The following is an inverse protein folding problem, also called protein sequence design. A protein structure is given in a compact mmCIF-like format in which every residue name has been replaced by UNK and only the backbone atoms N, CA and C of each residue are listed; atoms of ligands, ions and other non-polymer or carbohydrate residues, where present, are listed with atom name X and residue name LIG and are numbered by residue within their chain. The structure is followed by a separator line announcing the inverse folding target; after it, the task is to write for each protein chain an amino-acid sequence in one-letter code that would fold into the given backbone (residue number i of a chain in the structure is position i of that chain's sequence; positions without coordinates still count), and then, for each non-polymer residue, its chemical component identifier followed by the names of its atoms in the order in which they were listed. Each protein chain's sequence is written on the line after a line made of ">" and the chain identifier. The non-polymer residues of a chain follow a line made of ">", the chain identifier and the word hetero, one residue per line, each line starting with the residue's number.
data_IF_049135783012
#
_entry.id   IF_049135783012
#
_cell.length_a   1.000
_cell.length_b   1.000
_cell.length_c   1.000
_cell.angle_alpha   90.00
_cell.angle_beta   90.00
_cell.angle_gamma   90.00
#
_symmetry.space_group_name_H-M   'P 1'
#
loop_
_entity.id
_entity.type
_entity.pdbx_description
1 polymer ?
#
# COMPACT_ATOMS: atom_id res chain seq x y z
N UNK A 1 7.40 24.41 7.88
CA UNK A 1 6.86 24.88 6.53
C UNK A 1 5.86 24.05 5.80
N UNK A 2 4.35 24.69 6.08
CA UNK A 2 3.49 24.31 5.16
C UNK A 2 3.52 24.11 3.54
N UNK A 3 3.90 23.13 3.25
CA UNK A 3 4.00 22.80 1.61
C UNK A 3 2.25 22.51 0.81
N UNK A 4 1.35 23.16 0.44
CA UNK A 4 0.54 22.86 -0.61
C UNK A 4 0.86 23.35 -1.99
N UNK A 5 0.54 22.47 -3.29
CA UNK A 5 1.02 22.86 -4.41
C UNK A 5 -0.33 23.81 -4.66
N UNK A 6 0.18 24.68 -5.81
CA UNK A 6 -0.89 26.28 -5.99
C UNK A 6 -2.23 25.69 -6.84
N UNK A 7 -1.93 24.96 -7.54
CA UNK A 7 -3.47 24.53 -7.89
C UNK A 7 -4.23 23.89 -6.99
N UNK A 8 -3.85 23.99 -5.90
CA UNK A 8 -4.77 23.39 -4.47
C UNK A 8 -4.70 24.28 -3.40
N UNK A 9 -3.96 25.71 -3.62
CA UNK A 9 -3.73 26.09 -2.66
C UNK A 9 -5.32 26.67 -2.25
N UNK A 10 -5.93 27.62 -3.19
CA UNK A 10 -7.41 27.64 -2.64
C UNK A 10 -8.18 26.99 -1.91
N UNK A 11 -7.66 25.66 -1.62
CA UNK A 11 -8.45 25.13 -0.42
C UNK A 11 -7.89 25.01 0.50
N UNK A 12 -6.95 26.10 0.89
CA UNK A 12 -6.27 25.73 1.82
C UNK A 12 -6.76 25.88 3.57
N UNK A 13 -7.41 25.35 4.85
CA UNK A 13 -7.79 26.04 5.82
C UNK A 13 -7.33 25.69 6.69
N UNK A 14 -7.39 26.23 8.33
CA UNK A 14 -6.68 26.02 8.92
C UNK A 14 -6.58 24.47 9.69
N UNK A 15 -5.22 24.11 9.56
CA UNK A 15 -4.91 22.34 10.08
C UNK A 15 -6.32 21.78 11.12
N UNK A 16 -6.58 22.53 12.71
CA UNK A 16 -7.33 22.70 13.14
C UNK A 16 -8.77 22.73 12.99
N UNK A 17 -9.30 23.43 11.75
CA UNK A 17 -10.94 23.61 11.44
C UNK A 17 -11.57 22.13 11.37
N UNK A 18 -10.64 21.06 10.73
CA UNK A 18 -11.41 19.50 10.65
C UNK A 18 -10.74 18.27 11.90
N UNK A 19 -11.56 17.36 11.70
CA UNK A 19 -11.11 16.79 12.93
C UNK A 19 -10.78 14.93 12.17
N UNK A 20 -10.22 14.18 12.53
CA UNK A 20 -9.97 13.00 12.15
C UNK A 20 -11.12 12.36 12.28
N UNK A 21 -11.76 11.10 11.46
CA UNK A 21 -13.24 10.30 11.68
C UNK A 21 -12.59 9.40 12.93
N UNK A 22 -13.38 9.39 13.73
CA UNK A 22 -12.79 8.62 15.06
C UNK A 22 -12.77 7.39 15.29
N UNK A 23 -13.69 6.62 13.98
CA UNK A 23 -13.89 5.47 13.97
C UNK A 23 -12.99 4.56 12.37
N UNK A 24 -11.99 5.57 12.16
CA UNK A 24 -11.37 5.07 11.52
C UNK A 24 -9.92 3.59 11.85
N UNK A 25 -11.03 2.48 10.76
CA UNK A 25 -10.17 1.39 11.14
C UNK A 25 -8.54 1.08 10.56
N UNK A 26 -8.66 2.01 10.03
CA UNK A 26 -7.24 2.13 8.84
C UNK A 26 -6.29 2.60 9.45
N UNK A 27 -4.95 1.89 9.91
CA UNK A 27 -3.68 2.11 10.01
C UNK A 27 -2.94 2.68 9.17
N UNK A 28 -2.48 3.64 8.48
CA UNK A 28 -1.39 3.89 7.21
C UNK A 28 -0.32 4.25 7.72
N UNK A 29 1.26 4.19 7.25
CA UNK A 29 2.09 4.76 7.62
C UNK A 29 2.16 6.24 7.78
N UNK A 30 2.21 6.54 8.97
CA UNK A 30 2.49 8.45 8.85
C UNK A 30 3.97 8.49 8.21
N UNK A 31 4.84 7.92 8.64
CA UNK A 31 6.41 8.71 8.22
C UNK A 31 6.43 8.29 6.69
N UNK A 32 5.75 7.63 6.27
CA UNK A 32 6.01 7.60 4.54
C UNK A 32 5.38 8.75 3.94
N UNK A 33 4.08 9.02 4.65
CA UNK A 33 2.94 9.99 3.86
C UNK A 33 3.97 11.37 4.76
N UNK A 34 4.49 11.63 5.49
CA UNK A 34 5.14 12.61 6.06
C UNK A 34 6.17 12.57 5.42
N UNK A 35 7.21 12.28 4.69
CA UNK A 35 8.12 12.24 3.75
C UNK A 35 7.56 12.58 2.32
N UNK A 36 6.40 11.91 1.55
CA UNK A 36 5.83 11.72 0.56
C UNK A 36 5.57 13.99 0.72
N UNK A 37 4.77 14.28 1.86
CA UNK A 37 4.51 15.61 2.40
C UNK A 37 6.15 16.60 2.37
N UNK A 38 6.88 16.00 2.68
CA UNK A 38 7.99 17.23 2.80
C UNK A 38 8.75 17.26 1.41
N UNK A 39 8.82 16.20 0.72
CA UNK A 39 9.32 16.51 -1.39
C UNK A 39 8.25 17.33 -1.98
N UNK A 40 7.09 16.37 -2.15
CA UNK A 40 6.34 16.78 -3.21
C UNK A 40 5.12 17.82 -2.72
N UNK A 41 5.19 18.15 -1.48
CA UNK A 41 4.04 18.91 -0.93
C UNK A 41 2.76 17.99 -0.85
N UNK A 42 1.66 19.14 -0.39
CA UNK A 42 -0.13 18.48 -0.90
C UNK A 42 -0.23 18.74 -1.93
N UNK A 43 -0.31 17.61 -2.88
CA UNK A 43 -1.13 17.96 -4.33
C UNK A 43 -2.84 17.03 -4.85
N UNK A 44 -3.05 16.66 -3.24
CA UNK A 44 -4.62 16.70 -3.59
C UNK A 44 -4.93 16.98 -2.28
N UNK A 45 -6.59 17.71 -1.88
CA UNK A 45 -6.88 17.77 -1.38
C UNK A 45 -7.46 16.70 -0.08
N UNK A 46 -7.72 16.24 1.19
CA UNK A 46 -8.38 15.85 1.84
C UNK A 46 -9.74 15.87 1.54
N UNK A 47 -10.58 14.73 1.79
CA UNK A 47 -11.86 14.97 1.59
C UNK A 47 -12.83 14.84 3.21
N UNK A 48 -13.57 15.75 3.41
CA UNK A 48 -14.25 16.39 4.96
C UNK A 48 -15.90 16.69 4.66
N UNK A 49 -16.34 16.03 5.54
CA UNK A 49 -17.87 15.97 5.86
C UNK A 49 -18.38 17.78 5.74
N UNK A 50 -18.83 18.20 5.08
CA UNK A 50 -19.27 19.74 5.08
C UNK A 50 -19.51 20.23 6.62
N UNK A 51 -20.83 19.33 6.94
CA UNK A 51 -21.48 19.47 8.04
C UNK A 51 -21.05 19.43 9.58
N UNK A 52 -19.66 18.16 9.27
CA UNK A 52 -18.82 17.97 10.52
C UNK A 52 -17.74 18.64 10.53
N UNK A 53 -16.90 18.88 9.84
CA UNK A 53 -15.75 19.04 9.38
C UNK A 53 -14.84 17.58 9.92
N UNK A 54 -15.89 16.43 9.59
CA UNK A 54 -14.69 15.07 10.16
C UNK A 54 -14.13 14.51 9.11
N UNK A 55 -13.09 14.13 8.67
CA UNK A 55 -12.23 13.73 7.35
C UNK A 55 -12.65 12.54 6.92
N UNK A 56 -13.04 12.43 6.02
CA UNK A 56 -13.70 11.14 5.53
C UNK A 56 -12.73 10.41 4.97
N UNK A 57 -11.58 10.98 3.75
CA UNK A 57 -10.62 10.70 2.85
C UNK A 57 -9.22 11.35 3.19
N UNK A 58 -8.21 10.71 3.87
CA UNK A 58 -6.50 11.07 3.73
C UNK A 58 -6.53 11.42 5.11
N UNK A 59 -7.18 11.11 6.45
CA UNK A 59 -6.85 10.93 7.50
C UNK A 59 -5.18 10.79 7.93
N UNK A 60 -4.69 9.84 7.52
CA UNK A 60 -3.34 9.53 7.36
C UNK A 60 -2.12 10.90 7.02
N UNK A 61 -2.77 11.18 5.69
CA UNK A 61 -2.31 13.19 5.17
C UNK A 61 -2.76 14.06 6.14
N UNK A 62 -3.63 14.31 6.88
CA UNK A 62 -4.12 14.73 8.36
C UNK A 62 -2.95 14.99 9.28
N UNK A 63 -2.75 13.55 10.14
CA UNK A 63 -1.86 13.13 11.20
C UNK A 63 -0.57 13.16 10.67
N UNK A 64 0.23 13.35 9.35
CA UNK A 64 1.46 13.36 8.75
C UNK A 64 1.64 14.60 8.55
N UNK A 65 0.63 15.67 8.27
CA UNK A 65 1.03 17.11 8.15
C UNK A 65 1.09 17.77 9.15
N UNK A 66 0.08 17.27 10.33
CA UNK A 66 0.38 17.82 11.99
C UNK A 66 1.75 17.00 12.53
N UNK A 67 2.16 16.08 12.16
CA UNK A 67 3.68 15.25 12.66
C UNK A 67 4.91 16.34 12.00
N UNK A 68 4.84 16.81 10.73
CA UNK A 68 5.42 18.29 9.90
C UNK A 68 5.03 19.25 10.42
N UNK A 69 4.35 19.60 11.56
CA UNK A 69 3.47 20.71 12.25
C UNK A 69 3.60 22.05 10.90
N UNK A 70 2.67 21.27 9.97
CA UNK A 70 1.73 22.44 9.28
C UNK A 70 0.51 23.53 9.93
N UNK A 71 0.05 24.16 9.44
CA UNK A 71 -1.00 25.24 10.05
C UNK A 71 -1.73 25.62 9.15
N UNK A 72 -1.77 24.64 7.92
CA UNK A 72 -2.98 24.82 6.73
C UNK A 72 -2.59 23.18 6.44
N UNK A 73 -4.18 23.34 5.51
CA UNK A 73 -3.71 21.78 5.11
C UNK A 73 -5.49 22.18 3.91
N UNK A 74 -5.17 21.50 2.61
CA UNK A 74 -6.13 21.75 1.56
C UNK A 74 -7.35 20.69 1.81
N UNK A 75 -8.29 21.37 1.64
CA UNK A 75 -9.45 20.53 2.00
C UNK A 75 -10.58 20.75 0.85
N UNK A 76 -10.94 19.16 0.50
CA UNK A 76 -12.51 19.43 -0.54
C UNK A 76 -13.41 18.90 0.73
N UNK A 77 -14.69 20.21 0.72
CA UNK A 77 -15.98 20.08 1.69
C UNK A 77 -16.40 18.55 1.17
N UNK A 78 -17.26 17.90 1.22
CA UNK A 78 -18.14 17.22 0.55
C UNK A 78 -20.09 16.90 1.27
N UNK A 79 -20.69 17.97 0.87
CA UNK A 79 -22.07 17.88 1.47
C UNK A 79 -22.75 16.70 1.02
N UNK A 80 -22.59 15.82 2.36
CA UNK A 80 -23.01 14.47 2.62
C UNK A 80 -23.98 14.28 3.80
N UNK A 81 -24.60 13.03 4.07
CA UNK A 81 -25.18 12.77 5.15
C UNK A 81 -24.32 11.59 5.91
N UNK A 82 -24.33 11.22 7.33
CA UNK A 82 -23.63 10.36 7.83
C UNK A 82 -23.44 9.30 7.80
N UNK A 83 -24.23 8.19 7.41
CA UNK A 83 -24.12 7.53 6.18
C UNK A 83 -23.63 7.60 5.15
N UNK A 84 -23.65 8.19 4.39
CA UNK A 84 -22.74 8.25 3.16
C UNK A 84 -21.39 8.60 3.26
N UNK A 85 -21.12 9.29 4.23
CA UNK A 85 -19.65 9.72 4.62
C UNK A 85 -18.93 8.29 5.05
N UNK A 86 -19.80 8.01 5.53
CA UNK A 86 -19.51 6.87 6.71
C UNK A 86 -19.01 5.38 5.23
N UNK A 87 -20.08 5.11 4.15
CA UNK A 87 -19.83 4.48 3.34
C UNK A 87 -18.66 4.73 2.20
N UNK A 88 -18.47 6.00 2.33
CA UNK A 88 -17.19 6.60 0.98
C UNK A 88 -16.33 6.04 1.81
N UNK A 89 -15.70 6.39 3.28
CA UNK A 89 -14.71 6.12 3.85
C UNK A 89 -14.44 4.45 4.19
N UNK A 90 -15.02 3.83 3.90
CA UNK A 90 -14.97 2.25 3.99
C UNK A 90 -14.48 2.04 2.19
N UNK A 91 -15.34 2.25 1.36
CA UNK A 91 -15.29 1.69 0.30
C UNK A 91 -13.61 2.78 -0.30
N UNK A 92 -13.10 3.81 0.64
CA UNK A 92 -11.72 4.70 0.14
C UNK A 92 -10.68 3.60 0.91
N UNK A 93 -10.89 3.40 1.82
CA UNK A 93 -10.18 2.07 2.44
C UNK A 93 -9.92 0.75 1.71
N UNK A 94 -11.11 0.39 1.19
CA UNK A 94 -11.34 -1.43 0.93
C UNK A 94 -10.64 -1.16 -0.87
N UNK A 95 -10.76 -0.06 -1.69
CA UNK A 95 -10.08 0.32 -2.66
C UNK A 95 -8.70 -0.51 -2.87
N UNK A 96 -8.19 1.22 -1.71
CA UNK A 96 -6.41 0.51 -1.84
C UNK A 96 -6.25 -0.98 -1.04
N UNK A 97 -6.98 -1.76 -0.38
CA UNK A 97 -7.16 -3.18 -0.11
C UNK A 97 -6.64 -3.92 -1.31
N UNK A 98 -7.57 -3.76 -2.26
CA UNK A 98 -7.86 -4.50 -3.18
C UNK A 98 -7.48 -4.88 -4.43
N UNK A 99 -6.91 -3.02 -4.69
CA UNK A 99 -5.56 -3.07 -5.47
C UNK A 99 -4.08 -3.60 -5.90
N UNK A 100 -3.95 -4.32 -7.13
CA UNK A 100 -2.65 -4.52 -7.45
C UNK A 100 -1.72 -4.13 -8.12
N UNK A 101 -0.79 -4.26 -7.96
CA UNK A 101 0.55 -3.57 -9.03
C UNK A 101 0.69 -4.30 -10.39
N UNK A 102 0.70 -3.56 -11.73
CA UNK A 102 1.60 -4.47 -12.55
C UNK A 102 3.21 -4.25 -12.35
N UNK A 103 3.98 -5.28 -11.83
CA UNK A 103 5.04 -5.22 -11.14
C UNK A 103 6.29 -4.52 -12.34
N UNK A 104 5.80 -4.98 -13.06
CA UNK A 104 6.50 -4.96 -14.97
C UNK A 104 6.78 -3.93 -15.54
N UNK A 105 5.60 -2.57 -15.02
CA UNK A 105 5.51 -1.53 -15.06
C UNK A 105 5.79 -0.30 -13.92
N UNK A 106 5.61 -1.18 -12.39
CA UNK A 106 5.95 -0.54 -11.46
C UNK A 106 7.63 -0.67 -11.62
N UNK A 107 8.27 -1.37 -12.20
CA UNK A 107 9.87 -1.47 -12.02
C UNK A 107 10.12 -0.15 -13.14
N UNK A 108 9.94 -0.28 -14.05
CA UNK A 108 10.01 0.62 -15.23
C UNK A 108 9.80 2.37 -14.83
N UNK A 109 8.90 2.21 -14.01
CA UNK A 109 8.57 3.75 -13.74
C UNK A 109 9.22 4.08 -12.14
N UNK A 110 9.79 3.26 -11.14
CA UNK A 110 10.74 3.47 -10.74
C UNK A 110 12.10 3.97 -11.10
N UNK A 111 12.62 3.19 -11.93
CA UNK A 111 13.48 3.04 -12.47
C UNK A 111 14.27 4.20 -13.66
N UNK A 112 12.93 4.56 -13.78
CA UNK A 112 13.08 6.35 -14.91
C UNK A 112 13.06 7.39 -14.11
N UNK A 113 13.05 7.01 -12.54
CA UNK A 113 12.99 8.52 -11.98
C UNK A 113 14.76 8.56 -11.34
N UNK A 114 15.33 9.71 -11.25
CA UNK A 114 16.64 10.51 -10.83
C UNK A 114 17.01 9.76 -9.49
N UNK A 115 15.70 9.96 -8.40
CA UNK A 115 15.50 9.39 -7.27
C UNK A 115 15.02 8.60 -6.70
N UNK A 116 14.05 7.65 -5.22
CA UNK A 116 12.92 7.13 -4.76
C UNK A 116 12.25 8.28 -4.00
N UNK A 117 13.11 9.01 -3.23
CA UNK A 117 12.79 10.28 -2.40
C UNK A 117 11.29 10.71 -2.57
N UNK A 118 10.52 10.42 -1.64
CA UNK A 118 8.87 10.94 -1.56
C UNK A 118 8.03 10.04 -2.36
N UNK A 119 8.73 8.84 -3.13
CA UNK A 119 7.33 8.22 -3.80
C UNK A 119 7.38 6.84 -2.62
N UNK A 120 7.54 6.60 -1.60
CA UNK A 120 7.48 5.65 -0.63
C UNK A 120 8.23 4.06 -0.96
N UNK A 121 8.99 4.59 -2.27
CA UNK A 121 9.84 2.97 -2.06
C UNK A 121 11.53 3.43 -2.13
N UNK A 122 12.13 2.33 -1.52
CA UNK A 122 13.81 2.13 -1.72
C UNK A 122 14.51 0.94 -2.92
N UNK A 123 15.58 1.45 -2.68
CA UNK A 123 16.26 0.37 -3.28
C UNK A 123 16.43 -0.83 -3.42
N UNK A 124 16.01 -1.15 -2.25
CA UNK A 124 16.00 -2.40 -1.49
C UNK A 124 14.64 -2.94 -2.62
N UNK A 125 13.20 -2.08 -2.18
CA UNK A 125 11.88 -2.49 -3.15
C UNK A 125 12.53 -2.63 -4.42
N UNK A 126 12.63 -2.16 -4.98
CA UNK A 126 13.71 -2.20 -6.49
C UNK A 126 14.47 -3.38 -6.62
N UNK A 127 15.48 -3.83 -5.79
CA UNK A 127 15.74 -5.20 -6.00
C UNK A 127 14.81 -6.16 -5.88
N UNK A 128 14.09 -6.20 -4.97
CA UNK A 128 13.14 -7.22 -4.86
C UNK A 128 12.09 -7.56 -6.26
N UNK A 129 11.65 -6.09 -6.49
CA UNK A 129 10.88 -6.06 -8.12
C UNK A 129 11.85 -6.41 -9.18
N UNK A 130 12.98 -6.64 -8.69
CA UNK A 130 14.11 -7.55 -9.75
C UNK A 130 13.82 -8.48 -10.37
N UNK A 131 14.12 -8.89 -8.86
CA UNK A 131 13.76 -11.03 -8.60
C UNK A 131 12.82 -11.41 -9.11
N UNK A 132 11.52 -10.87 -8.86
CA UNK A 132 10.26 -10.85 -8.95
C UNK A 132 10.17 -10.95 -10.78
N UNK A 133 10.85 -10.38 -11.46
CA UNK A 133 10.20 -9.87 -13.45
C UNK A 133 11.55 -11.12 -14.03
N UNK A 134 12.95 -10.67 -13.24
CA UNK A 134 13.85 -11.49 -13.59
C UNK A 134 13.89 -12.95 -14.18
N UNK A 135 12.89 -13.75 -13.52
CA UNK A 135 12.69 -15.01 -13.76
C UNK A 135 12.37 -15.09 -15.54
N UNK A 136 13.19 -15.85 -16.09
CA UNK A 136 12.89 -15.96 -17.63
C UNK A 136 11.61 -16.46 -18.07
N UNK A 137 10.81 -15.82 -18.62
CA UNK A 137 9.85 -16.43 -19.57
C UNK A 137 9.90 -17.65 -20.12
N UNK A 138 9.58 -18.86 -19.46
CA UNK A 138 9.33 -19.64 -20.67
C UNK A 138 8.59 -19.49 -21.79
N UNK A 139 9.25 -19.19 -22.54
CA UNK A 139 8.51 -18.88 -23.98
C UNK A 139 8.00 -20.26 -24.78
N UNK A 140 8.11 -21.64 -24.20
CA UNK A 140 8.02 -22.94 -25.16
C UNK A 140 5.77 -22.86 -24.48
N UNK A 141 5.83 -22.03 -23.56
CA UNK A 141 3.94 -22.32 -23.33
C UNK A 141 2.77 -21.72 -24.54
N UNK A 142 2.73 -22.35 -25.44
CA UNK A 142 1.64 -21.39 -26.35
C UNK A 142 0.70 -21.43 -25.40
N UNK A 143 0.11 -19.98 -25.41
CA UNK A 143 -0.44 -19.46 -24.82
C UNK A 143 -2.01 -19.83 -25.13
N UNK A 144 -2.68 -20.13 -24.33
CA UNK A 144 -3.80 -20.52 -23.43
C UNK A 144 -4.64 -19.48 -22.56
N UNK A 145 -4.73 -18.50 -23.37
CA UNK A 145 -5.74 -17.03 -22.72
C UNK A 145 -5.88 -16.70 -20.98
N UNK A 146 -5.40 -17.26 -20.03
CA UNK A 146 -5.44 -16.94 -19.29
C UNK A 146 -4.19 -16.10 -18.67
N UNK A 147 -4.70 -14.76 -18.48
CA UNK A 147 -3.34 -14.14 -17.49
C UNK A 147 -3.18 -14.61 -16.13
N UNK A 148 -2.32 -14.96 -15.74
CA UNK A 148 -1.73 -15.78 -14.80
C UNK A 148 -2.26 -14.51 -13.60
N UNK A 149 -3.54 -14.71 -12.95
CA UNK A 149 -3.92 -14.21 -11.67
C UNK A 149 -2.98 -14.44 -10.42
N UNK A 150 -2.12 -13.07 -10.30
CA UNK A 150 -1.46 -13.39 -9.42
C UNK A 150 -1.98 -13.41 -7.82
N UNK A 151 -2.33 -14.39 -7.10
CA UNK A 151 -2.96 -14.27 -5.87
C UNK A 151 -1.75 -14.53 -4.93
N UNK A 152 -2.21 -13.46 -3.95
CA UNK A 152 -1.37 -13.29 -2.83
C UNK A 152 -2.37 -13.63 -1.42
N UNK A 153 -1.59 -14.21 -0.56
CA UNK A 153 -2.21 -14.06 0.77
C UNK A 153 -1.14 -13.57 2.13
N UNK A 154 -1.66 -12.53 2.99
CA UNK A 154 -1.14 -12.31 3.81
C UNK A 154 -1.27 -12.97 4.99
N UNK A 155 -0.37 -13.77 5.40
CA UNK A 155 -0.11 -14.35 7.18
C UNK A 155 0.43 -13.68 7.84
N UNK A 156 -0.79 -13.65 8.99
CA UNK A 156 -0.73 -12.84 10.17
C UNK A 156 -0.62 -13.99 11.32
N UNK A 157 0.68 -13.77 12.07
CA UNK A 157 1.20 -14.31 13.07
C UNK A 157 0.80 -13.89 14.66
N UNK A 158 0.35 -14.82 15.38
CA UNK A 158 -0.20 -14.53 16.96
C UNK A 158 0.93 -14.07 17.90
N UNK A 159 2.02 -14.23 17.23
CA UNK A 159 2.97 -13.84 18.43
C UNK A 159 4.64 -13.87 17.42
N UNK A 160 6.12 -13.83 17.59
CA UNK A 160 6.98 -14.22 17.80
C UNK A 160 7.91 -15.57 17.17
N UNK A 161 7.32 -16.15 18.12
CA UNK A 161 7.43 -17.52 18.01
C UNK A 161 6.91 -17.79 16.59
N UNK A 162 5.68 -17.92 15.96
CA UNK A 162 5.33 -18.13 15.03
C UNK A 162 5.83 -17.91 13.49
N UNK A 163 6.06 -16.61 14.01
CA UNK A 163 7.12 -15.80 12.78
C UNK A 163 8.32 -16.52 12.77
N UNK A 164 9.07 -16.86 13.82
CA UNK A 164 10.26 -17.25 13.81
C UNK A 164 10.14 -18.75 12.99
N UNK A 165 9.72 -19.12 13.28
CA UNK A 165 8.95 -20.76 13.10
C UNK A 165 9.00 -20.68 11.54
N UNK A 166 7.76 -19.38 11.17
CA UNK A 166 7.77 -19.78 9.25
C UNK A 166 9.13 -19.39 8.72
N UNK A 167 9.48 -18.35 9.09
CA UNK A 167 11.26 -17.89 8.55
C UNK A 167 11.62 -19.00 8.08
N UNK A 168 12.05 -19.81 9.67
CA UNK A 168 12.95 -20.77 9.29
C UNK A 168 12.39 -22.13 8.43
N UNK A 169 11.03 -22.17 8.33
CA UNK A 169 10.32 -22.86 7.20
C UNK A 169 10.85 -22.51 5.99
N UNK A 170 10.70 -21.30 5.49
CA UNK A 170 10.64 -20.40 4.00
C UNK A 170 12.38 -21.38 3.69
N UNK A 171 13.51 -20.39 4.86
CA UNK A 171 14.76 -20.59 4.74
C UNK A 171 15.12 -22.12 4.34
N UNK A 172 14.53 -23.34 5.36
CA UNK A 172 14.60 -24.88 4.64
C UNK A 172 14.14 -24.76 3.24
N UNK A 173 13.18 -24.66 2.82
CA UNK A 173 12.53 -24.46 1.63
C UNK A 173 13.05 -24.21 0.65
N UNK A 174 13.51 -23.06 0.70
CA UNK A 174 14.51 -22.63 -0.59
C UNK A 174 15.79 -23.85 -0.26
N UNK A 175 16.41 -24.51 0.22
CA UNK A 175 17.31 -25.36 -0.24
C UNK A 175 16.90 -26.72 -0.07
N UNK A 176 16.03 -26.95 0.03
CA UNK A 176 15.09 -28.47 -0.10
C UNK A 176 13.71 -28.64 -0.52
N UNK A 177 13.49 -27.65 -0.71
CA UNK A 177 12.20 -27.79 -1.83
C UNK A 177 12.14 -27.64 -3.10
N UNK A 178 11.03 -28.08 -3.66
CA UNK A 178 11.33 -28.49 -5.31
C UNK A 178 10.12 -27.11 -6.12
N UNK A 179 10.88 -26.00 -6.80
CA UNK A 179 9.84 -25.56 -7.60
C UNK A 179 11.15 -24.13 -7.73
N UNK A 180 10.69 -23.40 -9.03
CA UNK A 180 11.79 -22.37 -9.11
C UNK A 180 11.99 -20.99 -7.88
N UNK A 181 10.44 -20.63 -7.65
CA UNK A 181 10.04 -19.25 -6.68
C UNK A 181 9.60 -20.23 -5.14
N UNK A 182 9.73 -19.39 -4.61
CA UNK A 182 9.67 -19.58 -2.59
C UNK A 182 7.68 -19.93 -2.67
N UNK A 183 7.37 -19.28 -3.74
CA UNK A 183 6.18 -19.82 -3.86
C UNK A 183 5.32 -21.18 -4.02
N UNK A 184 6.22 -21.51 -5.25
CA UNK A 184 6.33 -22.82 -6.18
C UNK A 184 6.57 -23.95 -4.81
N UNK A 185 7.75 -23.45 -4.21
CA UNK A 185 8.32 -24.46 -3.21
C UNK A 185 7.28 -24.62 -2.61
N UNK A 186 6.55 -23.84 -1.64
CA UNK A 186 5.74 -23.48 -0.87
C UNK A 186 4.39 -24.93 -1.20
N UNK A 187 3.72 -24.66 -2.46
CA UNK A 187 2.80 -24.88 -2.74
C UNK A 187 2.87 -26.45 -3.53
N UNK A 188 4.14 -26.69 -3.86
CA UNK A 188 4.21 -28.32 -3.89
C UNK A 188 4.97 -28.90 -2.58
N UNK A 189 5.38 -28.31 -1.45
CA UNK A 189 5.69 -29.15 -0.30
C UNK A 189 4.21 -29.21 0.46
N UNK A 190 3.06 -28.44 0.26
CA UNK A 190 1.59 -28.31 0.49
C UNK A 190 0.98 -29.55 -0.12
N UNK A 191 1.03 -29.53 -1.15
CA UNK A 191 0.78 -30.67 -2.55
C UNK A 191 1.30 -31.89 -2.19
N UNK A 192 2.70 -32.23 -1.68
CA UNK A 192 2.46 -33.52 -1.06
C UNK A 192 2.81 -34.15 0.11
N UNK A 193 2.36 -33.03 1.06
CA UNK A 193 1.47 -33.00 2.21
C UNK A 193 0.67 -33.56 2.33
N UNK A 194 -0.42 -32.85 0.99
CA UNK A 194 -1.54 -33.34 1.31
C UNK A 194 -2.26 -34.94 0.50
N UNK A 195 -1.24 -35.36 -0.33
CA UNK A 195 -1.17 -36.51 -0.70
C UNK A 195 -0.74 -37.57 0.09
N UNK A 196 0.31 -37.21 0.44
CA UNK A 196 0.58 -38.35 1.91
C UNK A 196 -0.65 -38.56 3.07
N UNK A 197 -1.76 -38.16 3.05
CA UNK A 197 -2.27 -38.81 3.94
C UNK A 197 -3.82 -39.40 3.06
N UNK A 198 -3.74 -39.25 1.96
CA UNK A 198 -4.77 -40.16 1.15
C UNK A 198 -4.18 -41.49 1.48
#
# INVERSE_FOLDING_TARGET
>A
MTKILDDIAHLAVEIDEVRPYHNNARQGDVGLISQSLAVNGQYKPIIVQDSTGKIIAGNHTWRAARALKWEKIAVQRLACTDEQAEKILLVDNRSADVASYDYDVLKDQLSLLPDLVGTGYELDDLATLGDLVDEPLDLSRTDTGHKAQMLSHTIFFDDETQQTAWQQFVSWLRDNGTGSTDSAKIINFVAEAISDQT
#
